data_IF_925272098323
#
_entry.id   IF_925272098323
#
_cell.length_a   1.000
_cell.length_b   1.000
_cell.length_c   1.000
_cell.angle_alpha   90.00
_cell.angle_beta   90.00
_cell.angle_gamma   90.00
#
_symmetry.space_group_name_H-M   'P 1'
#
loop_
_entity.id
_entity.type
_entity.pdbx_description
1 polymer ?
#
# COMPACT_ATOMS: atom_id res chain seq x y z
N UNK A 1 13.65 4.37 -27.65
CA UNK A 1 12.73 4.11 -26.49
C UNK A 1 12.82 3.72 -25.15
N UNK A 2 13.56 4.32 -24.59
CA UNK A 2 13.79 3.73 -23.06
C UNK A 2 13.79 5.05 -21.99
N UNK A 3 12.72 4.53 -21.02
CA UNK A 3 12.87 6.04 -20.06
C UNK A 3 11.41 6.72 -19.38
N UNK A 4 10.45 6.17 -20.27
CA UNK A 4 9.26 6.66 -19.40
C UNK A 4 8.70 5.57 -18.27
N UNK A 5 8.77 4.12 -18.72
CA UNK A 5 8.02 3.08 -17.52
C UNK A 5 8.79 3.45 -16.16
N UNK A 6 9.75 3.75 -15.49
CA UNK A 6 9.98 3.71 -14.39
C UNK A 6 9.67 4.53 -13.35
N UNK A 7 8.59 5.48 -13.80
CA UNK A 7 8.21 6.71 -13.20
C UNK A 7 6.81 6.94 -12.65
N UNK A 8 6.23 5.48 -12.54
CA UNK A 8 4.56 5.50 -12.38
C UNK A 8 4.64 4.95 -10.62
N UNK A 9 3.46 5.25 -9.95
CA UNK A 9 3.20 4.91 -8.48
C UNK A 9 3.50 3.63 -8.26
N UNK A 10 3.34 2.84 -8.99
CA UNK A 10 3.02 1.18 -8.81
C UNK A 10 4.86 0.91 -8.65
N UNK A 11 5.64 1.20 -10.03
CA UNK A 11 7.00 0.62 -9.64
C UNK A 11 7.75 1.39 -8.67
N UNK A 12 7.14 2.41 -8.18
CA UNK A 12 8.20 3.40 -6.82
C UNK A 12 7.75 2.47 -5.95
N UNK A 13 6.05 1.70 -5.49
CA UNK A 13 6.17 1.01 -3.98
C UNK A 13 7.13 -0.68 -4.68
N UNK A 14 6.86 -0.98 -5.98
CA UNK A 14 8.18 -2.46 -6.34
C UNK A 14 9.12 -2.10 -5.92
N UNK A 15 9.64 -0.98 -6.08
CA UNK A 15 11.20 -0.42 -5.62
C UNK A 15 11.21 -0.95 -3.87
N UNK A 16 10.64 -0.30 -2.94
CA UNK A 16 10.79 -0.27 -1.97
C UNK A 16 10.54 -1.60 -1.39
N UNK A 17 9.59 -2.55 -1.66
CA UNK A 17 9.17 -3.34 -1.62
C UNK A 17 10.31 -4.48 -1.71
N UNK A 18 11.14 -4.18 -2.73
CA UNK A 18 12.34 -5.02 -3.14
C UNK A 18 13.26 -4.84 -2.40
N UNK A 19 13.47 -3.45 -2.06
CA UNK A 19 14.59 -3.13 -1.41
C UNK A 19 14.36 -3.57 0.22
N UNK A 20 12.89 -3.55 1.06
CA UNK A 20 13.09 -4.36 2.40
C UNK A 20 13.07 -5.88 1.81
N UNK A 21 12.86 -5.83 1.01
CA UNK A 21 13.25 -7.63 1.12
C UNK A 21 14.76 -8.17 0.92
N UNK A 22 15.11 -7.37 0.08
CA UNK A 22 17.07 -7.63 0.40
C UNK A 22 17.61 -7.85 1.08
N UNK A 23 16.77 -6.65 2.04
CA UNK A 23 18.09 -6.14 2.99
C UNK A 23 17.06 -6.50 4.20
N UNK A 24 16.06 -7.39 4.62
CA UNK A 24 15.62 -8.21 5.61
C UNK A 24 16.41 -9.70 5.05
N UNK A 25 16.58 -10.16 4.05
CA UNK A 25 17.08 -11.11 3.50
C UNK A 25 18.06 -11.36 4.05
N UNK A 26 19.43 -10.22 3.82
CA UNK A 26 20.38 -9.95 3.98
C UNK A 26 20.68 -10.12 5.74
N UNK A 27 20.56 -9.19 6.43
CA UNK A 27 20.09 -9.30 7.61
C UNK A 27 18.66 -9.76 8.79
N UNK A 28 18.73 -10.63 8.99
CA UNK A 28 17.44 -10.90 9.65
C UNK A 28 17.02 -10.27 10.65
N UNK A 29 18.01 -9.80 11.10
CA UNK A 29 18.09 -8.95 12.75
C UNK A 29 18.07 -7.71 12.28
N UNK A 30 18.13 -6.80 11.34
CA UNK A 30 17.49 -5.78 10.66
C UNK A 30 16.30 -4.97 11.15
N UNK A 31 16.65 -4.06 11.93
CA UNK A 31 15.63 -2.82 11.94
C UNK A 31 15.33 -1.53 11.15
N UNK A 32 13.88 -1.43 11.01
CA UNK A 32 13.88 -0.61 9.93
C UNK A 32 12.55 0.62 10.45
N UNK A 33 14.01 1.48 11.30
CA UNK A 33 13.10 2.97 12.29
C UNK A 33 12.51 3.61 11.73
N UNK A 34 12.03 3.64 9.94
CA UNK A 34 10.75 4.92 9.25
C UNK A 34 9.94 3.46 8.57
N UNK A 35 10.06 2.34 8.90
CA UNK A 35 9.17 1.66 8.11
C UNK A 35 7.40 1.82 8.13
N UNK A 36 6.80 2.65 9.07
CA UNK A 36 5.84 2.85 9.21
C UNK A 36 5.53 3.87 8.14
N UNK A 37 5.94 4.94 8.20
CA UNK A 37 6.16 6.38 7.52
C UNK A 37 6.53 5.41 5.79
N UNK A 38 6.88 4.48 5.65
CA UNK A 38 7.09 4.53 3.84
C UNK A 38 5.98 3.19 3.71
N UNK A 39 5.39 2.36 4.50
CA UNK A 39 4.08 1.74 4.27
C UNK A 39 3.05 2.60 3.93
N UNK A 40 2.79 3.34 5.15
CA UNK A 40 1.88 4.15 5.22
C UNK A 40 2.02 5.41 3.97
N UNK A 41 2.74 5.33 3.43
CA UNK A 41 2.61 6.48 2.32
C UNK A 41 1.47 6.25 0.95
N UNK A 42 1.02 7.48 1.28
CA UNK A 42 0.00 7.48 0.21
C UNK A 42 -0.08 6.94 -1.45
N UNK A 43 1.59 6.24 -1.45
CA UNK A 43 1.05 5.61 -3.01
C UNK A 43 1.12 4.09 -2.76
N UNK A 44 1.66 3.83 -1.53
CA UNK A 44 1.63 2.65 -0.79
C UNK A 44 0.39 1.94 -0.79
N UNK A 45 -0.84 3.17 0.12
CA UNK A 45 -1.84 2.61 0.62
C UNK A 45 -3.31 2.60 -0.47
N UNK A 46 -2.90 3.46 -1.68
CA UNK A 46 -3.64 3.36 -2.92
C UNK A 46 -3.27 2.73 -4.11
N UNK A 47 -2.08 1.78 -4.37
CA UNK A 47 -2.08 0.37 -4.43
C UNK A 47 -2.43 -0.18 -3.60
N UNK A 48 -2.41 -0.73 -2.01
CA UNK A 48 -3.01 -1.73 -1.79
C UNK A 48 -4.32 -1.72 -1.73
N UNK A 49 -4.82 -0.55 -1.51
CA UNK A 49 -6.57 -0.45 -1.73
C UNK A 49 -7.02 -0.51 -3.23
N UNK A 50 -6.43 -0.67 -4.22
CA UNK A 50 -6.76 -1.47 -5.60
C UNK A 50 -6.55 -2.77 -5.15
N UNK A 51 -5.50 -3.68 -5.11
CA UNK A 51 -5.47 -4.72 -4.68
C UNK A 51 -6.53 -5.57 -3.71
N UNK A 52 -6.19 -4.99 -2.55
CA UNK A 52 -8.05 -5.11 -1.50
C UNK A 52 -9.25 -5.71 -2.33
N UNK A 53 -10.02 -4.16 -2.79
CA UNK A 53 -10.92 -4.06 -3.60
C UNK A 53 -10.61 -5.52 -4.50
N UNK A 54 -9.89 -5.65 -5.74
CA UNK A 54 -9.63 -6.53 -6.81
C UNK A 54 -10.13 -8.13 -5.51
N UNK A 55 -9.74 -8.19 -4.62
CA UNK A 55 -9.97 -9.40 -4.26
C UNK A 55 -11.47 -9.71 -3.58
N UNK A 56 -12.49 -8.97 -4.02
CA UNK A 56 -13.94 -9.25 -3.91
C UNK A 56 -14.27 -9.71 -2.38
N UNK A 57 -13.63 -9.10 -1.12
CA UNK A 57 -13.42 -10.10 0.47
C UNK A 57 -14.98 -9.09 0.76
N UNK A 58 -15.40 -9.90 1.91
CA UNK A 58 -16.37 -9.59 2.63
C UNK A 58 -15.80 -8.77 4.19
N UNK A 59 -16.71 -8.03 4.12
CA UNK A 59 -16.39 -6.87 5.41
C UNK A 59 -16.30 -7.43 6.63
N UNK A 60 -15.19 -7.70 7.66
CA UNK A 60 -14.60 -8.24 8.77
C UNK A 60 -15.65 -7.56 10.27
N UNK A 61 -15.10 -7.64 11.71
CA UNK A 61 -16.03 -7.51 12.48
C UNK A 61 -16.03 -6.26 12.71
N UNK A 62 -15.61 -5.04 12.16
CA UNK A 62 -16.17 -3.61 12.11
C UNK A 62 -17.13 -3.76 11.02
N UNK A 63 -17.88 -4.46 10.32
CA UNK A 63 -18.78 -4.52 9.29
C UNK A 63 -18.47 -3.31 7.92
N UNK A 64 -17.75 -2.88 7.58
CA UNK A 64 -17.00 -1.81 7.15
C UNK A 64 -16.80 -2.22 5.44
N UNK A 65 -17.98 -2.27 4.67
CA UNK A 65 -17.57 -2.98 3.09
C UNK A 65 -16.64 -1.65 2.22
N UNK A 66 -16.22 -2.57 0.79
CA UNK A 66 -15.73 -1.60 0.02
C UNK A 66 -16.88 -0.71 0.21
N UNK A 67 -17.80 -1.57 -0.55
CA UNK A 67 -19.11 -0.34 -0.95
C UNK A 67 -19.02 0.89 -0.03
N UNK A 68 -19.17 0.94 1.36
CA UNK A 68 -19.59 1.53 1.95
C UNK A 68 -18.38 2.78 1.96
N UNK A 69 -17.38 2.17 2.02
CA UNK A 69 -15.98 3.00 2.17
C UNK A 69 -16.41 4.02 0.74
N UNK A 70 -16.16 3.94 -0.28
CA UNK A 70 -16.39 4.72 -1.69
C UNK A 70 -17.66 5.17 -1.90
N UNK A 71 -18.84 4.93 -1.00
CA UNK A 71 -20.26 5.66 -0.94
C UNK A 71 -20.25 6.91 0.02
N UNK A 72 -20.26 6.28 0.99
CA UNK A 72 -20.40 7.16 2.51
C UNK A 72 -18.96 7.85 3.51
N UNK A 73 -17.74 7.38 2.66
CA UNK A 73 -16.74 7.79 3.49
C UNK A 73 -15.96 8.49 2.80
N UNK A 74 -15.90 7.83 1.63
CA UNK A 74 -14.71 8.72 0.83
C UNK A 74 -13.31 7.95 0.80
N UNK A 75 -12.58 7.00 -0.14
CA UNK A 75 -11.66 6.51 -0.51
C UNK A 75 -10.67 7.14 0.19
N UNK A 76 -10.31 8.48 -0.26
CA UNK A 76 -9.49 9.06 0.02
C UNK A 76 -8.99 9.90 1.76
N UNK A 77 -10.74 10.25 2.29
CA UNK A 77 -10.22 10.15 3.48
C UNK A 77 -9.87 9.02 4.72
N UNK A 78 -10.40 7.84 3.94
CA UNK A 78 -10.60 6.11 4.74
C UNK A 78 -8.72 6.22 4.70
N UNK A 79 -7.92 6.77 3.64
CA UNK A 79 -6.60 6.42 3.48
C UNK A 79 -5.66 7.41 4.09
N UNK A 80 -6.82 8.91 4.50
CA UNK A 80 -5.87 9.59 5.30
C UNK A 80 -5.77 9.59 7.08
N UNK A 81 -6.39 8.59 6.75
CA UNK A 81 -6.90 8.25 8.28
C UNK A 81 -6.24 7.14 9.09
N UNK A 82 -4.98 6.53 8.14
CA UNK A 82 -4.45 5.86 8.52
C UNK A 82 -2.77 6.10 8.88
#
# INVERSE_FOLDING_TARGET
>A
MIAKALNTAFEKVRVLQRKLYLAAKADPKRKFGVLYDKVCSGRVLVMAWTQVKANKGSSGIDRLTIDKIETEIGVGNFLQDI
#
